data_IF_254245395395
#
_entry.id   IF_254245395395
#
_cell.length_a   1.000
_cell.length_b   1.000
_cell.length_c   1.000
_cell.angle_alpha   90.00
_cell.angle_beta   90.00
_cell.angle_gamma   90.00
#
_symmetry.space_group_name_H-M   'P 1'
#
loop_
_entity.id
_entity.type
_entity.pdbx_description
1 polymer ?
#
# COMPACT_ATOMS: atom_id res chain seq x y z
N UNK A 1 -40.71 1.05 10.93
CA UNK A 1 -41.14 1.21 9.69
C UNK A 1 -40.54 3.15 10.32
N UNK A 2 -38.69 3.08 10.64
CA UNK A 2 -38.10 4.69 10.36
C UNK A 2 -36.51 4.13 10.18
N UNK A 3 -35.93 5.09 9.45
CA UNK A 3 -34.95 4.49 8.50
C UNK A 3 -33.77 4.38 9.60
N UNK A 4 -32.99 3.38 9.21
CA UNK A 4 -31.48 3.44 9.24
C UNK A 4 -31.03 4.28 8.48
N UNK A 5 -29.98 5.38 9.13
CA UNK A 5 -29.59 6.31 8.01
C UNK A 5 -28.34 5.62 7.08
N UNK A 6 -29.18 5.67 5.54
CA UNK A 6 -28.30 5.51 4.29
C UNK A 6 -27.11 6.54 4.11
N UNK A 7 -25.84 6.29 5.15
CA UNK A 7 -25.02 7.49 5.01
C UNK A 7 -23.75 7.10 5.26
N UNK A 8 -23.62 5.88 5.86
CA UNK A 8 -22.36 5.34 6.17
C UNK A 8 -21.93 3.56 5.53
N UNK A 9 -22.55 3.15 4.89
CA UNK A 9 -22.44 1.33 4.87
C UNK A 9 -21.91 2.21 3.17
N UNK A 10 -22.54 2.79 2.30
CA UNK A 10 -21.74 3.15 0.93
C UNK A 10 -20.38 3.61 1.10
N UNK A 11 -19.94 4.67 2.08
CA UNK A 11 -19.02 4.95 2.10
C UNK A 11 -17.78 4.17 3.11
N UNK A 12 -17.91 3.52 3.60
CA UNK A 12 -17.21 2.59 4.44
C UNK A 12 -16.77 1.34 3.08
N UNK A 13 -17.97 0.82 2.42
CA UNK A 13 -17.54 -0.06 1.00
C UNK A 13 -15.96 0.59 0.71
N UNK A 14 -16.30 1.84 0.24
CA UNK A 14 -15.22 2.66 -0.48
C UNK A 14 -13.67 2.92 0.03
N UNK A 15 -13.66 2.50 1.15
CA UNK A 15 -12.66 2.97 2.61
C UNK A 15 -11.87 2.05 2.74
N UNK A 16 -12.72 0.36 3.01
CA UNK A 16 -12.22 -0.48 3.55
C UNK A 16 -11.47 -1.60 2.28
N UNK A 17 -10.22 -1.59 2.54
CA UNK A 17 -9.47 -2.51 1.98
C UNK A 17 -10.31 -3.92 2.06
N UNK A 18 -9.71 -4.65 1.22
CA UNK A 18 -10.49 -5.96 0.72
C UNK A 18 -10.41 -6.81 2.56
N UNK A 19 -9.41 -6.31 3.55
CA UNK A 19 -9.63 -7.46 4.40
C UNK A 19 -10.24 -6.55 5.76
N UNK A 20 -10.90 -5.65 5.39
CA UNK A 20 -12.27 -5.00 6.20
C UNK A 20 -11.71 -4.34 7.79
N UNK A 21 -10.37 -4.35 8.02
CA UNK A 21 -9.79 -4.11 9.53
C UNK A 21 -9.16 -2.70 9.13
N UNK A 22 -8.97 -2.09 8.12
CA UNK A 22 -8.80 -0.96 7.87
C UNK A 22 -6.93 -0.81 7.99
N UNK A 23 -6.48 -1.88 8.45
CA UNK A 23 -4.98 -2.40 8.57
C UNK A 23 -4.03 -2.34 6.99
N UNK A 24 -3.11 -1.79 6.49
CA UNK A 24 -2.47 -2.53 5.59
C UNK A 24 -2.01 -4.53 6.41
N UNK A 25 -2.61 -4.93 5.33
CA UNK A 25 -1.66 -6.59 5.38
C UNK A 25 -0.15 -6.26 5.20
N UNK A 26 0.53 -7.19 6.05
CA UNK A 26 1.94 -7.53 5.29
C UNK A 26 2.24 -8.19 3.97
N UNK A 27 3.17 -7.42 3.43
CA UNK A 27 3.55 -8.12 2.16
C UNK A 27 3.11 -9.79 1.66
N UNK A 28 3.59 -10.60 2.99
CA UNK A 28 3.26 -12.21 2.98
C UNK A 28 1.64 -12.48 3.36
N UNK A 29 0.85 -11.68 3.86
CA UNK A 29 -0.70 -12.13 3.69
C UNK A 29 -1.19 -11.49 2.57
N UNK A 30 -0.99 -10.60 2.07
CA UNK A 30 -1.04 -10.24 0.95
C UNK A 30 -0.67 -11.12 -0.41
N UNK A 31 0.32 -11.45 -0.57
CA UNK A 31 0.72 -12.66 -1.50
C UNK A 31 -0.42 -13.51 -1.39
N UNK A 32 -0.30 -13.96 0.01
CA UNK A 32 -1.21 -15.54 0.49
C UNK A 32 -2.12 -15.03 -0.06
N UNK A 33 -3.33 -13.78 0.08
CA UNK A 33 -4.11 -13.56 -0.27
C UNK A 33 -4.84 -13.84 -2.50
N UNK A 34 -3.52 -13.58 -3.25
CA UNK A 34 -3.18 -13.66 -4.38
C UNK A 34 -2.71 -12.33 -4.93
N UNK A 35 -2.34 -11.83 -4.20
CA UNK A 35 -1.73 -10.49 -5.04
C UNK A 35 -0.27 -10.75 -5.37
N UNK A 36 0.09 -10.43 -6.89
CA UNK A 36 0.95 -10.49 -7.45
C UNK A 36 2.09 -9.28 -7.56
N UNK A 37 3.07 -9.51 -6.93
CA UNK A 37 4.58 -8.50 -6.84
C UNK A 37 4.84 -8.52 -8.23
N UNK A 38 5.01 -7.23 -8.88
CA UNK A 38 5.97 -7.30 -9.72
C UNK A 38 7.09 -5.65 -10.21
N UNK A 39 7.99 -5.78 -10.42
CA UNK A 39 9.03 -4.96 -10.78
C UNK A 39 8.64 -4.58 -11.70
N UNK A 40 8.42 -2.81 -11.45
CA UNK A 40 8.40 -2.18 -12.29
C UNK A 40 9.68 -1.37 -13.12
N UNK A 41 9.84 -1.11 -14.48
CA UNK A 41 10.83 -0.98 -15.15
C UNK A 41 11.50 0.36 -15.01
N UNK A 42 10.64 1.39 -14.70
CA UNK A 42 10.82 2.62 -14.63
C UNK A 42 10.04 3.65 -13.51
N UNK A 43 10.25 4.69 -12.66
CA UNK A 43 9.88 5.12 -11.71
C UNK A 43 10.56 5.65 -10.65
N UNK A 44 10.38 6.71 -9.90
CA UNK A 44 10.80 7.09 -8.41
C UNK A 44 10.73 6.15 -7.85
N UNK A 45 11.67 6.42 -6.71
CA UNK A 45 11.76 5.48 -5.67
C UNK A 45 10.32 5.17 -4.84
N UNK A 46 9.58 5.96 -5.14
CA UNK A 46 8.15 5.87 -4.68
C UNK A 46 6.89 5.72 -5.41
N UNK A 47 7.22 5.58 -6.59
CA UNK A 47 6.25 5.40 -7.49
C UNK A 47 5.79 3.71 -6.95
N UNK A 48 4.63 3.51 -6.79
CA UNK A 48 4.78 2.25 -6.57
C UNK A 48 2.98 2.76 -6.83
N UNK A 49 2.95 1.32 -7.86
CA UNK A 49 1.24 1.09 -8.46
C UNK A 49 0.54 -0.54 -7.94
N UNK A 50 -0.59 0.36 -7.68
CA UNK A 50 -1.69 -0.88 -7.09
C UNK A 50 -2.74 -1.10 -8.43
N UNK A 51 -2.79 -2.24 -8.86
CA UNK A 51 -3.65 -2.04 -10.25
C UNK A 51 -4.62 -3.72 -9.58
N UNK A 52 -5.67 -3.81 -9.58
CA UNK A 52 -6.55 -4.73 -9.20
C UNK A 52 -5.20 -6.00 -8.18
N UNK A 53 -5.04 -6.77 -8.48
CA UNK A 53 -4.27 -7.69 -7.31
C UNK A 53 -2.56 -7.47 -8.32
N UNK A 54 -2.38 -6.81 -8.83
CA UNK A 54 -0.85 -6.77 -8.86
C UNK A 54 -0.29 -5.14 -8.27
N UNK A 55 0.90 -5.13 -7.51
CA UNK A 55 1.64 -4.50 -7.32
C UNK A 55 2.78 -4.49 -8.24
N UNK A 56 3.27 -2.80 -8.80
CA UNK A 56 4.47 -2.94 -9.45
C UNK A 56 5.31 -1.81 -8.39
N UNK A 57 6.26 -2.23 -7.98
CA UNK A 57 7.37 -1.84 -7.09
C UNK A 57 9.07 -1.74 -7.67
N UNK A 58 9.01 -0.43 -8.22
CA UNK A 58 10.09 0.38 -8.63
C UNK A 58 11.59 -0.90 -8.48
N UNK A 59 12.70 -1.10 -8.83
CA UNK A 59 13.87 -1.32 -7.91
C UNK A 59 14.72 -0.50 -7.53
N UNK A 60 14.84 -0.58 -6.17
CA UNK A 60 15.68 0.26 -5.49
C UNK A 60 17.14 -0.61 -5.55
N UNK A 61 17.74 0.44 -6.11
CA UNK A 61 19.24 -0.41 -6.25
C UNK A 61 20.06 0.38 -5.00
N UNK A 62 20.56 -0.34 -3.94
CA UNK A 62 21.00 0.11 -2.87
C UNK A 62 22.60 0.89 -2.88
N UNK A 63 23.12 1.69 -2.66
CA UNK A 63 24.57 1.95 -2.93
C UNK A 63 25.03 2.70 -0.91
N UNK A 64 26.34 2.99 -0.98
CA UNK A 64 26.65 3.41 0.54
C UNK A 64 26.16 4.88 0.42
N UNK A 65 25.87 5.55 -0.29
CA UNK A 65 25.16 6.66 -0.57
C UNK A 65 23.66 6.55 0.12
N UNK A 66 23.17 5.41 -0.14
CA UNK A 66 21.60 5.42 -0.25
C UNK A 66 21.28 5.55 1.37
N UNK A 67 22.04 4.52 2.29
CA UNK A 67 21.93 4.80 3.37
C UNK A 67 21.66 5.78 4.27
N UNK A 68 22.26 7.32 4.32
CA UNK A 68 21.33 8.30 4.69
C UNK A 68 19.82 8.74 3.97
N UNK A 69 19.89 8.53 2.93
CA UNK A 69 18.33 8.68 2.34
C UNK A 69 17.19 7.72 3.01
N UNK A 70 17.68 6.71 3.37
CA UNK A 70 16.51 6.00 3.90
C UNK A 70 16.49 6.14 5.44
N UNK A 71 17.62 6.27 5.78
CA UNK A 71 17.59 6.95 7.14
C UNK A 71 16.26 7.69 7.82
N UNK A 72 16.43 8.82 6.70
CA UNK A 72 15.87 10.05 6.59
C UNK A 72 14.44 9.63 6.27
N UNK A 73 14.50 9.39 5.28
CA UNK A 73 12.92 8.80 5.22
C UNK A 73 11.64 8.23 6.12
N UNK A 74 12.55 7.33 6.67
CA UNK A 74 12.08 5.88 8.31
C UNK A 74 11.99 7.70 9.40
N UNK A 75 12.98 8.50 9.41
CA UNK A 75 12.61 9.73 10.42
C UNK A 75 11.39 10.14 10.07
N UNK A 76 11.44 10.49 9.17
CA UNK A 76 10.09 11.56 8.37
C UNK A 76 8.84 10.79 8.40
N UNK A 77 8.78 9.14 8.66
CA UNK A 77 7.79 8.50 9.06
C UNK A 77 7.09 8.43 10.06
N UNK A 78 7.91 8.17 11.08
CA UNK A 78 7.99 8.08 12.20
C UNK A 78 7.97 9.38 13.46
N UNK A 79 7.39 10.80 12.73
CA UNK A 79 7.30 12.09 13.43
C UNK A 79 6.06 12.51 13.36
#
# INVERSE_FOLDING_TARGET
MLLRPLHDEAMMSLLTWPSGTGWIQSATEQKEAGVVFKQKRQGNFIDVTFNNEVVEIPVLCIYENTFPIFKNLIALEQC
#
